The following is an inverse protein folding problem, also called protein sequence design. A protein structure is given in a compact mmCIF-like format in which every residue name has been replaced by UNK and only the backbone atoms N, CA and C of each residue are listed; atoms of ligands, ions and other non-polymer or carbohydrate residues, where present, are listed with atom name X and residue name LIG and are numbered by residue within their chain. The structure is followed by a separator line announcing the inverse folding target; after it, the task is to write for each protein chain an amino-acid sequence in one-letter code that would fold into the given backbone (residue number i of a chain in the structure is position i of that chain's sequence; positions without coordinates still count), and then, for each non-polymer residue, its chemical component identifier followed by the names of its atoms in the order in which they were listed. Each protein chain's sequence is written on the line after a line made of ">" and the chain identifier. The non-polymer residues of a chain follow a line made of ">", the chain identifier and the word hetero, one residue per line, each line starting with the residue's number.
data_IF_211634460241
#
_entry.id   IF_211634460241
#
_cell.length_a   1.000
_cell.length_b   1.000
_cell.length_c   1.000
_cell.angle_alpha   90.00
_cell.angle_beta   90.00
_cell.angle_gamma   90.00
#
_symmetry.space_group_name_H-M   'P 1'
#
loop_
_entity.id
_entity.type
_entity.pdbx_description
1 polymer ?
#
# COMPACT_ATOMS: atom_id res chain seq x y z
N UNK A 1 21.84 -18.48 15.77
CA UNK A 1 21.04 -18.91 14.33
C UNK A 1 19.47 -19.26 14.88
N UNK A 2 19.10 -18.94 16.22
CA UNK A 2 17.39 -19.54 16.46
C UNK A 2 16.87 -18.27 15.74
N UNK A 3 16.90 -17.19 16.01
CA UNK A 3 16.06 -16.26 15.68
C UNK A 3 16.46 -15.35 14.43
N UNK A 4 17.72 -15.16 13.94
CA UNK A 4 18.20 -14.99 13.39
C UNK A 4 18.74 -15.86 11.64
N UNK A 5 18.16 -15.46 10.51
CA UNK A 5 18.50 -15.90 9.24
C UNK A 5 19.53 -14.85 8.20
N UNK A 6 20.20 -15.86 7.03
CA UNK A 6 20.54 -14.29 6.04
C UNK A 6 19.48 -14.09 5.45
N UNK A 7 19.62 -12.95 5.19
CA UNK A 7 18.16 -12.08 4.42
C UNK A 7 18.31 -12.25 2.78
N UNK A 8 17.79 -12.36 2.08
CA UNK A 8 17.55 -12.62 0.22
C UNK A 8 16.79 -11.14 -0.14
N UNK A 9 17.47 -10.92 -1.24
CA UNK A 9 16.27 -9.93 -1.91
C UNK A 9 16.07 -10.45 -3.76
N UNK A 10 15.13 -10.48 -3.91
CA UNK A 10 14.95 -10.96 -5.18
C UNK A 10 14.56 -9.41 -5.93
N UNK A 11 14.95 -8.79 -7.01
CA UNK A 11 14.13 -8.00 -7.90
C UNK A 11 14.22 -8.50 -9.27
N UNK A 12 13.23 -8.40 -9.76
CA UNK A 12 13.09 -8.32 -11.34
C UNK A 12 12.03 -7.53 -12.18
N UNK A 13 12.64 -6.59 -13.07
CA UNK A 13 11.57 -5.80 -13.81
C UNK A 13 12.07 -6.23 -15.13
N UNK A 14 10.81 -5.83 -15.76
CA UNK A 14 10.45 -6.38 -17.35
C UNK A 14 9.44 -5.09 -17.84
N UNK A 15 10.59 -4.13 -18.90
CA UNK A 15 9.87 -3.51 -19.39
C UNK A 15 10.01 -3.28 -20.98
N UNK A 16 9.04 -3.20 -22.10
CA UNK A 16 8.66 -2.94 -23.23
C UNK A 16 7.98 -1.49 -23.48
N UNK A 17 9.32 -0.39 -24.70
CA UNK A 17 8.27 0.81 -25.11
C UNK A 17 8.73 0.65 -26.27
N UNK A 18 7.64 1.04 -27.26
CA UNK A 18 7.77 0.99 -28.76
C UNK A 18 6.55 2.47 -29.28
N UNK A 19 6.22 2.42 -30.44
CA UNK A 19 5.18 3.26 -30.93
C UNK A 19 6.01 3.71 -32.28
N UNK A 20 5.15 4.99 -32.96
CA UNK A 20 5.68 5.86 -33.95
C UNK A 20 5.16 7.23 -33.41
N UNK A 21 5.32 8.17 -34.55
CA UNK A 21 4.76 9.51 -34.34
C UNK A 21 3.36 9.99 -33.57
N UNK A 22 2.48 8.91 -33.92
CA UNK A 22 1.36 8.97 -33.05
C UNK A 22 0.91 8.29 -31.87
N UNK A 23 1.86 7.47 -31.74
CA UNK A 23 1.55 6.50 -30.70
C UNK A 23 2.54 5.93 -30.11
N UNK A 24 2.85 6.12 -28.53
CA UNK A 24 3.64 5.51 -28.10
C UNK A 24 3.05 5.16 -26.31
N UNK A 25 3.90 3.76 -26.70
CA UNK A 25 3.68 3.00 -25.45
C UNK A 25 4.82 2.73 -24.60
N UNK A 26 4.59 2.21 -23.17
CA UNK A 26 5.28 1.71 -22.18
C UNK A 26 4.69 0.69 -21.20
N UNK A 27 5.14 -0.52 -21.12
CA UNK A 27 4.44 -1.67 -20.35
C UNK A 27 5.62 -2.27 -20.01
N UNK A 28 5.38 -2.26 -18.52
CA UNK A 28 6.41 -2.52 -17.69
C UNK A 28 6.03 -3.65 -16.20
N UNK A 29 6.55 -4.38 -16.09
CA UNK A 29 6.09 -5.04 -14.68
C UNK A 29 7.78 -5.48 -13.99
N UNK A 30 6.91 -5.66 -12.54
CA UNK A 30 8.28 -5.78 -11.50
C UNK A 30 7.80 -7.10 -10.59
N UNK A 31 8.59 -7.39 -10.06
CA UNK A 31 8.89 -8.55 -8.94
C UNK A 31 9.66 -8.09 -7.88
N UNK A 32 9.33 -8.05 -6.76
CA UNK A 32 10.42 -7.53 -5.66
C UNK A 32 10.02 -8.71 -4.50
N UNK A 33 10.56 -9.14 -3.73
CA UNK A 33 10.62 -10.39 -2.84
C UNK A 33 11.63 -9.81 -1.91
N UNK A 34 11.74 -9.93 -0.18
CA UNK A 34 12.80 -9.74 0.72
C UNK A 34 12.57 -10.74 1.76
N UNK A 35 13.60 -11.29 2.13
CA UNK A 35 13.41 -12.21 3.45
C UNK A 35 14.31 -11.87 4.08
N UNK A 36 13.45 -11.14 5.39
CA UNK A 36 13.96 -10.51 6.49
C UNK A 36 15.41 -11.36 7.17
N UNK A 37 16.15 -10.24 7.58
CA UNK A 37 17.09 -11.19 8.50
C UNK A 37 16.42 -12.02 10.02
N UNK A 38 15.21 -11.67 10.30
CA UNK A 38 14.73 -11.84 11.18
C UNK A 38 13.40 -13.05 10.93
N UNK A 39 12.94 -13.99 11.39
CA UNK A 39 12.26 -15.14 10.84
C UNK A 39 10.79 -14.81 10.94
N UNK A 40 10.23 -15.08 10.05
CA UNK A 40 8.58 -14.80 10.10
C UNK A 40 8.56 -13.12 9.06
N UNK A 41 9.70 -12.39 8.49
CA UNK A 41 9.76 -11.23 8.27
C UNK A 41 9.75 -11.38 6.54
N UNK A 42 8.76 -11.12 6.17
CA UNK A 42 9.15 -10.97 4.40
C UNK A 42 8.28 -10.39 4.02
N UNK A 43 8.46 -9.60 3.14
CA UNK A 43 8.08 -8.85 2.23
C UNK A 43 7.92 -9.14 0.70
N UNK A 44 7.17 -9.00 -0.14
CA UNK A 44 6.79 -9.30 -1.51
C UNK A 44 5.74 -8.18 -2.46
N UNK A 45 5.75 -8.13 -3.61
CA UNK A 45 5.35 -6.83 -4.06
C UNK A 45 5.50 -7.13 -5.78
N UNK A 46 4.27 -7.59 -6.14
CA UNK A 46 4.43 -7.23 -7.96
C UNK A 46 3.97 -5.82 -7.85
N UNK A 47 4.08 -5.22 -9.27
CA UNK A 47 3.68 -4.18 -9.97
C UNK A 47 3.49 -3.62 -11.37
N UNK A 48 2.46 -3.49 -12.17
CA UNK A 48 2.45 -3.14 -13.58
C UNK A 48 2.36 -1.85 -14.10
N UNK A 49 3.39 -1.17 -14.80
CA UNK A 49 2.90 -0.33 -15.18
C UNK A 49 2.41 0.11 -16.87
N UNK A 50 1.76 1.05 -17.25
CA UNK A 50 1.25 1.21 -18.46
C UNK A 50 1.06 3.07 -18.37
N UNK A 51 2.23 3.48 -19.70
CA UNK A 51 1.78 4.67 -20.10
C UNK A 51 1.26 4.57 -22.14
N UNK A 52 0.58 4.86 -22.29
CA UNK A 52 0.26 5.19 -23.57
C UNK A 52 0.14 6.94 -24.01
N UNK A 53 0.81 7.61 -24.87
CA UNK A 53 0.40 8.58 -25.22
C UNK A 53 0.16 8.37 -27.11
N UNK A 54 -0.77 9.24 -27.23
CA UNK A 54 -1.64 9.39 -28.59
C UNK A 54 -1.71 10.74 -29.20
N UNK A 55 -1.29 11.06 -30.57
CA UNK A 55 -1.75 12.10 -31.10
C UNK A 55 -2.32 11.66 -32.15
N UNK A 56 -3.58 11.51 -32.29
CA UNK A 56 -4.74 10.95 -32.97
C UNK A 56 -4.71 12.00 -34.11
N UNK A 57 -4.64 13.35 -34.12
CA UNK A 57 -4.24 14.44 -35.08
C UNK A 57 -3.66 15.32 -34.37
N UNK A 58 -3.09 16.31 -35.26
CA UNK A 58 -2.21 17.55 -35.04
C UNK A 58 -2.33 18.55 -33.67
N UNK A 59 -3.84 18.46 -33.81
CA UNK A 59 -4.45 19.07 -32.51
C UNK A 59 -5.45 18.62 -31.60
N UNK A 60 -4.91 17.13 -31.24
CA UNK A 60 -5.53 16.34 -30.49
C UNK A 60 -4.30 15.54 -29.60
N UNK A 61 -4.50 15.44 -28.21
CA UNK A 61 -3.39 14.47 -27.50
C UNK A 61 -3.78 13.62 -26.66
N UNK A 62 -3.89 12.26 -26.00
CA UNK A 62 -4.09 11.93 -25.31
C UNK A 62 -2.86 11.10 -24.94
N UNK A 63 -3.20 10.98 -23.29
CA UNK A 63 -1.92 10.49 -22.60
C UNK A 63 -2.84 9.56 -21.41
N UNK A 64 -2.75 7.92 -21.59
CA UNK A 64 -3.29 7.25 -20.29
C UNK A 64 -2.35 6.85 -19.82
N UNK A 65 -2.63 6.51 -18.48
CA UNK A 65 -1.28 6.09 -17.36
C UNK A 65 -2.23 4.85 -16.53
N UNK A 66 -1.58 4.10 -16.23
CA UNK A 66 -2.43 3.11 -15.30
C UNK A 66 -1.14 2.57 -14.44
N UNK A 67 -0.99 2.27 -13.15
CA UNK A 67 -0.28 1.91 -12.10
C UNK A 67 -0.76 1.05 -11.45
N UNK A 68 -0.69 -0.17 -11.24
CA UNK A 68 -1.40 -1.39 -10.16
C UNK A 68 0.11 -1.98 -9.07
N UNK A 69 -0.19 -2.20 -7.98
CA UNK A 69 0.64 -2.64 -7.19
C UNK A 69 -0.36 -3.59 -6.40
N UNK A 70 0.56 -4.62 -6.50
CA UNK A 70 0.40 -5.49 -4.98
C UNK A 70 1.09 -5.71 -4.37
N UNK A 71 1.46 -5.65 -2.91
CA UNK A 71 2.21 -5.89 -1.78
C UNK A 71 1.63 -7.13 -0.49
N UNK A 72 2.57 -7.64 -0.71
CA UNK A 72 2.38 -9.09 0.66
C UNK A 72 3.45 -8.86 1.52
N UNK A 73 3.24 -8.32 3.23
CA UNK A 73 4.42 -8.21 3.94
C UNK A 73 3.59 -8.67 5.53
N UNK A 74 4.26 -10.23 4.98
CA UNK A 74 4.09 -10.86 6.63
C UNK A 74 5.33 -10.08 7.33
N UNK A 75 5.50 -9.84 8.54
CA UNK A 75 5.92 -9.16 10.00
C UNK A 75 5.81 -10.65 11.13
N UNK A 76 7.02 -11.06 10.81
CA UNK A 76 7.23 -11.81 12.31
C UNK A 76 6.91 -10.77 13.37
N UNK A 77 6.25 -11.56 14.67
CA UNK A 77 5.54 -11.11 15.79
C UNK A 77 6.33 -9.39 16.39
N UNK A 78 6.17 -8.29 15.93
CA UNK A 78 6.51 -7.44 16.28
C UNK A 78 6.73 -5.96 15.64
N UNK A 79 5.63 -5.87 14.25
CA UNK A 79 5.76 -4.67 13.64
C UNK A 79 4.19 -4.67 12.73
N UNK A 80 3.01 -5.36 13.48
CA UNK A 80 1.96 -4.81 13.17
C UNK A 80 1.99 -3.37 13.07
N UNK A 81 1.43 -3.26 11.39
CA UNK A 81 1.82 -1.85 11.10
C UNK A 81 0.95 -0.55 11.74
N UNK A 82 -0.16 -1.12 12.63
CA UNK A 82 -1.16 -0.36 13.27
C UNK A 82 -1.42 -0.43 14.96
N UNK A 83 0.03 -0.74 15.84
CA UNK A 83 -0.28 -0.97 17.15
C UNK A 83 0.70 -2.18 17.38
N UNK A 84 1.35 -1.90 18.62
CA UNK A 84 2.56 -2.85 19.02
C UNK A 84 3.59 -3.29 18.31
N UNK A 85 4.48 -2.40 18.08
CA UNK A 85 5.89 -2.66 17.69
C UNK A 85 6.34 -3.04 18.73
N UNK A 86 6.62 -3.31 20.22
CA UNK A 86 6.67 -3.40 21.21
C UNK A 86 7.43 -4.70 21.99
N UNK A 87 6.92 -5.72 21.21
CA UNK A 87 7.57 -6.57 21.44
C UNK A 87 9.07 -6.96 21.07
N UNK A 88 9.61 -6.55 20.00
CA UNK A 88 10.75 -6.54 19.81
C UNK A 88 11.77 -5.67 19.98
N UNK A 89 11.04 -4.52 20.15
CA UNK A 89 11.53 -3.21 20.85
C UNK A 89 11.60 -3.53 22.93
N UNK A 90 10.81 -3.73 22.82
CA UNK A 90 11.01 -4.63 24.68
C UNK A 90 12.22 -5.51 25.10
N UNK A 91 12.16 -6.64 23.75
CA UNK A 91 13.52 -7.57 23.74
C UNK A 91 14.75 -6.60 23.71
N UNK A 92 14.72 -5.73 22.81
CA UNK A 92 16.31 -5.34 22.52
C UNK A 92 16.51 -4.32 23.88
N UNK A 93 15.23 -3.53 24.31
CA UNK A 93 15.45 -2.45 25.22
C UNK A 93 15.42 -2.86 26.47
N UNK A 94 15.58 -3.97 26.79
CA UNK A 94 16.23 -4.25 28.59
C UNK A 94 17.35 -4.35 28.62
N UNK A 95 17.70 -3.41 29.84
CA UNK A 95 19.03 -3.46 29.85
C UNK A 95 19.69 -4.48 30.96
N UNK A 96 18.73 -5.27 30.87
CA UNK A 96 19.19 -6.69 31.82
C UNK A 96 19.95 -7.45 30.72
N UNK A 97 19.49 -7.60 29.68
CA UNK A 97 20.09 -8.18 28.15
C UNK A 97 21.37 -7.85 27.21
N UNK A 98 22.37 -8.36 28.48
CA UNK A 98 23.16 -7.43 28.08
C UNK A 98 24.67 -7.68 26.84
N UNK A 99 24.56 -9.13 26.14
CA UNK A 99 24.99 -9.82 25.25
C UNK A 99 23.85 -10.59 24.12
N UNK A 100 22.71 -10.77 24.34
CA UNK A 100 21.95 -11.65 23.49
C UNK A 100 20.50 -11.74 23.48
N UNK A 101 20.02 -11.12 21.76
CA UNK A 101 18.35 -10.89 22.03
C UNK A 101 17.52 -12.10 22.13
N UNK A 102 18.02 -12.87 22.92
CA UNK A 102 17.60 -14.40 23.52
C UNK A 102 17.72 -14.48 25.27
N UNK A 103 16.78 -14.50 26.18
CA UNK A 103 17.29 -14.64 27.23
C UNK A 103 17.91 -15.99 27.55
N UNK A 104 19.03 -15.65 28.29
CA UNK A 104 19.78 -17.41 28.98
C UNK A 104 18.64 -17.90 29.46
N UNK A 105 17.53 -18.22 30.09
CA UNK A 105 16.58 -18.53 30.60
C UNK A 105 16.03 -19.63 29.62
N UNK A 106 15.93 -21.16 29.97
CA UNK A 106 15.20 -22.16 29.15
C UNK A 106 13.71 -21.26 28.76
N UNK A 107 12.75 -21.74 30.02
CA UNK A 107 12.00 -21.23 29.77
C UNK A 107 11.38 -19.92 28.91
N UNK A 108 11.75 -19.27 28.93
CA UNK A 108 11.53 -17.83 28.69
C UNK A 108 11.95 -17.54 27.34
N UNK A 109 12.82 -18.33 26.90
CA UNK A 109 13.90 -18.71 25.59
C UNK A 109 12.61 -19.25 24.72
N UNK A 110 12.19 -20.05 25.31
CA UNK A 110 11.16 -21.20 24.32
C UNK A 110 9.98 -20.88 24.73
N UNK A 111 9.30 -19.73 25.26
CA UNK A 111 8.44 -19.37 25.26
C UNK A 111 8.63 -17.87 24.29
N UNK A 112 9.36 -17.24 24.02
CA UNK A 112 9.83 -16.57 23.06
C UNK A 112 9.77 -16.82 21.53
N UNK A 113 10.54 -17.71 21.15
CA UNK A 113 11.07 -18.49 20.14
C UNK A 113 9.11 -19.40 19.81
N UNK A 114 8.34 -19.67 20.77
CA UNK A 114 7.47 -20.05 20.17
C UNK A 114 6.32 -18.85 19.37
N UNK A 115 6.47 -17.62 20.49
CA UNK A 115 6.15 -16.66 20.42
C UNK A 115 5.93 -16.09 18.80
N UNK A 116 7.33 -15.95 18.05
CA UNK A 116 7.98 -15.57 17.32
C UNK A 116 7.51 -16.36 15.99
N UNK A 117 6.98 -18.15 16.31
CA UNK A 117 6.53 -19.00 14.92
C UNK A 117 5.26 -19.10 14.88
N UNK A 118 4.57 -18.67 15.73
CA UNK A 118 3.28 -19.37 15.93
C UNK A 118 2.61 -17.55 16.17
N UNK A 119 2.87 -16.47 16.33
CA UNK A 119 1.83 -15.78 15.94
C UNK A 119 1.80 -15.41 14.04
N UNK A 120 0.42 -15.03 13.78
CA UNK A 120 0.45 -14.91 12.38
C UNK A 120 0.03 -13.18 12.44
N UNK A 121 0.92 -12.52 11.53
CA UNK A 121 0.93 -11.18 11.02
C UNK A 121 0.99 -11.11 9.53
N UNK A 122 -0.12 -10.84 9.13
CA UNK A 122 -0.36 -10.50 7.78
C UNK A 122 -0.78 -9.33 7.31
N UNK A 123 -0.16 -8.77 6.54
CA UNK A 123 -0.52 -7.29 5.64
C UNK A 123 -0.66 -7.75 4.21
N UNK A 124 -1.36 -7.29 3.72
CA UNK A 124 -0.78 -6.76 2.12
C UNK A 124 -2.23 -5.29 1.50
N UNK A 125 -1.71 -5.08 0.77
CA UNK A 125 -1.95 -3.55 -0.15
C UNK A 125 -2.33 -4.03 -1.32
N UNK A 126 -3.12 -2.87 -1.60
CA UNK A 126 -3.19 -2.83 -3.45
C UNK A 126 -3.15 -1.34 -3.20
N UNK A 127 -2.28 -0.96 -4.61
CA UNK A 127 -2.61 0.30 -5.03
C UNK A 127 -2.60 0.23 -6.47
N UNK A 128 -3.94 1.30 -6.85
CA UNK A 128 -4.39 1.12 -8.00
C UNK A 128 -3.79 2.97 -8.35
N UNK A 129 -3.08 3.23 -9.41
CA UNK A 129 -3.32 4.69 -9.76
C UNK A 129 -3.99 4.57 -11.17
N UNK A 130 -4.47 5.47 -11.71
CA UNK A 130 -4.71 6.20 -13.22
C UNK A 130 -5.23 7.28 -13.58
N UNK A 131 -4.98 7.72 -14.85
CA UNK A 131 -4.48 8.83 -15.02
C UNK A 131 -5.08 8.84 -16.33
N UNK A 132 -6.08 10.38 -16.71
CA UNK A 132 -6.29 10.30 -18.46
C UNK A 132 -5.90 11.68 -18.13
N UNK A 133 -5.33 12.20 -19.48
CA UNK A 133 -5.28 13.45 -19.77
C UNK A 133 -5.38 13.80 -21.26
N UNK A 134 -6.71 14.51 -21.48
CA UNK A 134 -6.63 14.81 -23.11
C UNK A 134 -6.74 16.41 -23.32
N UNK A 135 -5.87 16.62 -24.48
CA UNK A 135 -5.33 18.09 -24.81
C UNK A 135 -6.24 18.55 -26.20
N UNK A 136 -6.74 19.48 -26.55
CA UNK A 136 -7.84 19.66 -27.84
C UNK A 136 -7.21 21.54 -28.15
N UNK A 137 -6.72 21.66 -29.14
CA UNK A 137 -6.32 22.77 -29.70
C UNK A 137 -7.70 23.22 -31.03
N UNK A 138 -8.33 24.14 -30.24
CA UNK A 138 -9.38 24.47 -30.94
C UNK A 138 -9.08 25.10 -32.33
N UNK A 139 -8.29 25.86 -32.28
CA UNK A 139 -7.73 26.90 -33.09
C UNK A 139 -6.41 27.09 -31.88
N UNK A 140 -5.68 28.00 -33.73
CA UNK A 140 -4.59 28.16 -33.25
C UNK A 140 -3.80 29.00 -32.07
N UNK A 141 -3.10 28.44 -30.80
CA UNK A 141 -3.19 29.19 -29.62
C UNK A 141 -4.58 28.44 -28.29
N UNK A 142 -5.47 28.36 -28.76
CA UNK A 142 -6.80 28.17 -27.68
C UNK A 142 -6.29 26.76 -27.83
N UNK A 143 -6.01 26.29 -26.97
CA UNK A 143 -6.18 24.85 -25.93
C UNK A 143 -6.96 24.30 -24.83
N UNK A 144 -7.76 23.49 -24.57
CA UNK A 144 -8.20 22.69 -23.33
C UNK A 144 -7.55 21.93 -23.07
N UNK A 145 -7.79 21.20 -22.45
CA UNK A 145 -6.94 20.14 -21.29
C UNK A 145 -7.82 20.05 -20.21
N UNK A 146 -8.12 18.43 -20.46
CA UNK A 146 -8.66 18.19 -19.26
C UNK A 146 -7.97 16.78 -18.81
N UNK A 147 -7.43 16.79 -17.61
CA UNK A 147 -6.74 15.41 -16.86
C UNK A 147 -7.74 15.09 -15.80
N UNK A 148 -7.95 13.82 -15.45
CA UNK A 148 -8.67 13.10 -14.82
C UNK A 148 -8.08 11.98 -14.20
N UNK A 149 -7.55 11.81 -12.88
CA UNK A 149 -6.88 11.66 -12.19
C UNK A 149 -7.67 10.12 -11.04
N UNK A 150 -7.87 8.91 -10.44
CA UNK A 150 -7.79 8.36 -9.85
C UNK A 150 -6.98 7.86 -8.80
N UNK A 151 -6.70 7.72 -7.54
CA UNK A 151 -6.04 6.90 -6.72
C UNK A 151 -6.38 5.94 -5.76
N UNK A 152 -6.31 4.91 -5.70
CA UNK A 152 -7.06 3.79 -5.06
C UNK A 152 -6.16 3.10 -4.32
N UNK A 153 -6.02 3.43 -2.83
CA UNK A 153 -5.41 2.42 -2.52
C UNK A 153 -6.07 1.48 -1.27
N UNK A 154 -5.67 0.29 -0.71
CA UNK A 154 -6.33 -0.29 0.18
C UNK A 154 -5.61 -1.15 0.75
N UNK A 155 -5.55 -1.16 2.42
CA UNK A 155 -4.37 -2.07 3.08
C UNK A 155 -5.79 -2.81 3.88
N UNK A 156 -5.20 -4.06 4.25
CA UNK A 156 -5.84 -5.17 5.18
C UNK A 156 -4.75 -5.74 5.94
N UNK A 157 -4.81 -5.50 7.12
CA UNK A 157 -4.11 -5.84 8.05
C UNK A 157 -5.05 -7.45 9.26
N UNK A 158 -4.42 -8.67 9.23
CA UNK A 158 -4.60 -9.70 10.62
C UNK A 158 -3.89 -9.90 11.14
N UNK A 159 -3.91 -9.95 12.04
CA UNK A 159 -3.24 -10.52 13.41
C UNK A 159 -4.06 -11.73 14.09
N UNK A 160 -3.34 -13.12 14.28
CA UNK A 160 -3.45 -13.84 15.45
C UNK A 160 -2.63 -14.24 16.51
N UNK A 161 -3.23 -14.59 17.71
CA UNK A 161 -2.08 -15.10 18.47
C UNK A 161 -2.64 -15.78 19.03
N UNK A 162 -1.87 -17.44 19.25
CA UNK A 162 -2.54 -18.87 19.63
C UNK A 162 -2.97 -18.33 21.07
N UNK A 163 -3.79 -19.38 22.05
CA UNK A 163 -4.43 -19.14 23.09
C UNK A 163 -3.42 -19.85 24.21
N UNK A 164 -2.26 -20.82 23.60
CA UNK A 164 -1.08 -21.20 24.23
C UNK A 164 -0.39 -19.76 24.75
N UNK A 165 -0.15 -18.91 24.24
CA UNK A 165 0.35 -17.26 24.34
C UNK A 165 -0.40 -16.34 25.16
N UNK A 166 -1.48 -16.49 25.75
CA UNK A 166 -2.11 -15.85 26.96
C UNK A 166 -2.17 -16.69 28.14
N UNK A 167 -0.92 -16.18 29.19
CA UNK A 167 -0.92 -17.11 29.91
C UNK A 167 -1.86 -16.65 31.22
N UNK A 168 -2.50 -15.75 31.09
CA UNK A 168 -3.60 -15.43 32.15
C UNK A 168 -5.20 -15.81 31.63
N UNK A 169 -5.96 -15.87 30.71
CA UNK A 169 -7.11 -16.67 30.31
C UNK A 169 -6.66 -17.97 29.20
N UNK A 170 -5.64 -17.91 28.43
CA UNK A 170 -5.83 -19.11 27.71
C UNK A 170 -6.82 -19.14 26.36
N UNK A 171 -7.07 -17.70 25.78
CA UNK A 171 -7.68 -16.98 25.01
C UNK A 171 -7.12 -16.77 23.96
N UNK A 172 -7.38 -17.42 22.80
CA UNK A 172 -6.65 -16.72 21.31
C UNK A 172 -6.78 -15.33 21.08
N UNK A 173 -6.45 -14.55 20.40
CA UNK A 173 -6.42 -12.61 20.20
C UNK A 173 -6.70 -13.14 18.32
N UNK A 174 -7.12 -12.64 17.62
CA UNK A 174 -7.68 -12.22 16.50
C UNK A 174 -7.95 -10.67 16.27
N UNK A 175 -7.08 -10.08 15.60
CA UNK A 175 -6.91 -8.53 15.03
C UNK A 175 -7.42 -8.19 13.41
N UNK A 176 -8.53 -8.04 12.86
CA UNK A 176 -8.76 -7.86 11.52
C UNK A 176 -8.59 -6.08 11.43
N UNK A 177 -8.55 -5.55 10.14
CA UNK A 177 -8.15 -4.30 9.95
C UNK A 177 -7.91 -3.92 8.59
N UNK A 178 -8.87 -3.14 8.10
CA UNK A 178 -8.74 -2.82 6.52
C UNK A 178 -9.08 -1.10 6.63
N UNK A 179 -8.31 -0.12 5.74
CA UNK A 179 -7.79 0.74 5.16
C UNK A 179 -8.26 0.98 3.77
N UNK A 180 -9.20 1.92 3.50
CA UNK A 180 -9.12 2.12 2.07
C UNK A 180 -9.22 3.42 2.12
N UNK A 181 -8.49 4.22 0.73
CA UNK A 181 -8.55 5.42 0.79
C UNK A 181 -8.73 5.52 -0.91
N UNK A 182 -10.30 6.86 -1.46
CA UNK A 182 -10.15 6.87 -2.70
C UNK A 182 -9.62 8.49 -2.80
N UNK A 183 -9.00 8.65 -3.60
CA UNK A 183 -8.63 10.44 -4.46
C UNK A 183 -9.20 10.71 -5.35
N UNK A 184 -10.25 11.11 -6.49
CA UNK A 184 -10.74 11.61 -7.42
C UNK A 184 -10.16 13.28 -7.56
N UNK A 185 -9.89 13.25 -8.99
CA UNK A 185 -9.30 14.59 -8.92
C UNK A 185 -9.24 15.00 -10.58
N UNK A 186 -10.41 16.24 -10.68
CA UNK A 186 -10.50 16.59 -12.19
C UNK A 186 -9.86 17.82 -12.55
N UNK A 187 -9.05 18.09 -12.94
CA UNK A 187 -8.50 19.83 -13.52
C UNK A 187 -8.71 20.07 -14.94
N UNK A 188 -9.72 21.06 -15.30
CA UNK A 188 -9.83 22.03 -16.47
C UNK A 188 -8.86 23.14 -16.79
N UNK A 189 -8.14 22.63 -17.79
CA UNK A 189 -7.47 23.97 -18.29
C UNK A 189 -7.92 24.53 -19.28
N UNK A 190 -8.09 25.68 -19.42
CA UNK A 190 -8.48 26.83 -20.63
C UNK A 190 -6.94 27.53 -21.08
N UNK A 191 -6.75 27.20 -22.22
CA UNK A 191 -4.80 28.16 -22.09
C UNK A 191 -5.41 29.42 -23.69
N UNK A 192 -4.85 30.24 -23.35
CA UNK A 192 -5.24 30.98 -24.81
C UNK A 192 -3.75 32.11 -25.39
N UNK A 193 -3.19 31.48 -26.42
CA UNK A 193 -1.67 32.28 -26.87
C UNK A 193 -2.38 33.03 -27.77
N UNK A 194 -2.34 34.21 -28.21
CA UNK A 194 -2.05 35.36 -28.92
C UNK A 194 -1.07 36.24 -29.14
N UNK A 195 -0.84 37.01 -30.37
CA UNK A 195 0.06 38.06 -31.10
C UNK A 195 -0.91 38.97 -31.44
N UNK A 196 -0.67 39.89 -30.32
CA UNK A 196 -1.10 41.83 -30.99
C UNK A 196 -0.04 42.14 -32.18
N UNK A 197 -0.29 42.56 -33.18
CA UNK A 197 0.83 43.68 -33.86
C UNK A 197 2.10 43.11 -33.93
N UNK A 198 2.27 41.60 -33.58
CA UNK A 198 3.97 41.01 -33.83
C UNK A 198 4.61 41.80 -32.86
N UNK A 199 3.94 42.81 -31.71
CA UNK A 199 4.89 43.39 -30.92
C UNK A 199 4.25 42.85 -28.98
N UNK A 200 3.33 42.09 -29.39
CA UNK A 200 2.73 42.04 -27.76
C UNK A 200 2.22 40.67 -27.73
N UNK A 201 2.71 39.66 -27.06
CA UNK A 201 2.07 38.02 -26.99
C UNK A 201 1.50 38.50 -25.28
N UNK A 202 0.01 37.78 -25.25
CA UNK A 202 -0.56 37.27 -24.40
C UNK A 202 -0.61 36.08 -24.16
N UNK A 203 -0.83 35.69 -23.02
CA UNK A 203 -0.81 34.24 -22.55
C UNK A 203 -2.07 34.17 -21.73
N UNK A 204 -2.63 34.09 -21.83
CA UNK A 204 -3.85 33.83 -21.04
C UNK A 204 -4.08 32.23 -20.71
N UNK A 205 -4.26 31.95 -19.15
CA UNK A 205 -4.83 30.68 -18.69
C UNK A 205 -5.79 30.95 -17.81
N UNK A 206 -6.88 30.11 -17.68
CA UNK A 206 -7.86 29.86 -17.16
C UNK A 206 -7.75 28.05 -16.28
N UNK A 207 -7.89 27.94 -15.25
CA UNK A 207 -8.34 26.66 -14.79
C UNK A 207 -9.22 26.48 -13.71
N UNK A 208 -9.54 25.49 -13.46
CA UNK A 208 -10.43 24.55 -12.41
C UNK A 208 -9.75 23.63 -12.30
N UNK A 209 -10.21 23.30 -10.58
CA UNK A 209 -9.68 21.72 -10.35
C UNK A 209 -10.67 21.20 -9.12
N UNK A 210 -10.89 20.04 -9.32
CA UNK A 210 -12.37 19.47 -8.85
C UNK A 210 -11.33 18.66 -8.04
N UNK A 211 -11.07 17.93 -6.52
CA UNK A 211 -10.64 17.10 -5.81
C UNK A 211 -11.30 16.31 -4.96
N UNK A 212 -11.61 14.86 -4.41
CA UNK A 212 -12.84 14.48 -3.75
C UNK A 212 -11.69 13.56 -3.25
N UNK A 213 -11.63 13.24 -2.07
CA UNK A 213 -11.00 12.41 -0.74
C UNK A 213 -12.08 11.78 -0.27
N UNK A 214 -11.87 9.99 -0.38
CA UNK A 214 -12.91 9.44 0.35
C UNK A 214 -12.23 8.66 1.84
N UNK A 215 -12.25 7.91 2.88
CA UNK A 215 -11.51 7.22 3.29
C UNK A 215 -12.44 6.37 4.02
N UNK A 216 -12.40 5.26 4.18
CA UNK A 216 -12.95 4.34 4.79
C UNK A 216 -11.98 3.65 5.87
N UNK A 217 -12.22 3.26 6.82
CA UNK A 217 -11.76 2.46 7.52
C UNK A 217 -12.29 0.99 8.68
N UNK A 218 -12.11 0.16 9.06
CA UNK A 218 -12.75 -0.69 9.70
C UNK A 218 -11.52 -1.64 10.57
N UNK A 219 -12.47 -2.13 11.80
CA UNK A 219 -11.61 -2.92 12.60
C UNK A 219 -12.27 -3.59 13.47
N UNK A 220 -11.84 -5.11 13.24
CA UNK A 220 -12.34 -5.94 14.30
C UNK A 220 -11.84 -6.91 15.31
N UNK A 221 -11.80 -7.13 16.20
CA UNK A 221 -11.21 -8.13 17.65
C UNK A 221 -12.49 -8.95 18.15
N UNK A 222 -11.07 -10.43 18.20
CA UNK A 222 -11.92 -11.30 18.68
C UNK A 222 -11.43 -11.68 19.50
N UNK A 223 -11.67 -12.59 20.55
CA UNK A 223 -10.96 -13.41 21.66
C UNK A 223 -11.75 -15.22 21.64
N UNK A 224 -11.06 -15.73 22.24
CA UNK A 224 -11.37 -17.00 22.20
C UNK A 224 -11.76 -17.96 21.25
N UNK A 225 -10.85 -18.43 20.30
CA UNK A 225 -11.51 -19.10 18.68
C UNK A 225 -11.65 -20.73 19.47
N UNK A 226 -13.00 -21.29 19.09
CA UNK A 226 -12.70 -22.48 19.48
C UNK A 226 -11.42 -23.66 19.15
N UNK A 227 -10.26 -22.77 18.10
CA UNK A 227 -9.38 -23.40 17.87
C UNK A 227 -8.34 -22.67 17.32
N UNK A 228 -7.07 -23.02 17.76
CA UNK A 228 -5.91 -22.05 17.34
C UNK A 228 -5.62 -22.37 15.89
N UNK A 229 -6.26 -22.84 15.08
CA UNK A 229 -6.39 -23.34 13.51
C UNK A 229 -7.40 -21.83 12.58
N UNK A 230 -8.14 -22.10 13.70
CA UNK A 230 -9.23 -20.54 12.50
C UNK A 230 -8.71 -19.49 13.51
N UNK A 231 -8.54 -18.11 12.14
CA UNK A 231 -7.94 -17.08 12.63
C UNK A 231 -8.00 -15.99 11.94
N UNK A 232 -9.61 -16.05 12.52
CA UNK A 232 -10.87 -15.19 11.93
C UNK A 232 -11.53 -14.62 13.20
N UNK A 233 -11.50 -13.34 12.83
CA UNK A 233 -12.16 -12.41 13.90
C UNK A 233 -13.62 -13.15 14.95
N UNK A 234 -14.08 -13.12 13.88
CA UNK A 234 -15.51 -13.79 13.61
C UNK A 234 -15.53 -14.98 14.15
N UNK A 235 -14.56 -15.93 14.21
CA UNK A 235 -14.61 -17.41 15.05
C UNK A 235 -14.56 -16.99 16.63
N UNK A 236 -14.37 -16.05 17.41
CA UNK A 236 -13.81 -15.41 18.64
C UNK A 236 -15.32 -15.21 19.36
N UNK A 237 -15.60 -15.93 20.64
CA UNK A 237 -16.43 -15.39 21.62
C UNK A 237 -16.85 -14.28 22.04
N UNK A 238 -15.84 -13.38 22.05
CA UNK A 238 -15.96 -11.87 22.27
C UNK A 238 -15.39 -11.46 20.87
N UNK A 239 -16.44 -10.61 20.21
CA UNK A 239 -15.86 -9.93 18.77
C UNK A 239 -16.58 -8.76 19.27
N UNK A 240 -15.48 -7.57 19.06
CA UNK A 240 -15.77 -6.29 18.68
C UNK A 240 -15.99 -5.59 17.33
N UNK A 241 -16.41 -4.88 16.51
CA UNK A 241 -16.39 -4.43 15.60
C UNK A 241 -16.41 -2.67 15.52
N UNK A 242 -15.68 -1.93 15.19
CA UNK A 242 -15.71 -0.59 14.49
C UNK A 242 -15.69 -0.17 13.79
N UNK A 243 -16.61 0.38 12.72
CA UNK A 243 -16.54 1.15 11.88
C UNK A 243 -16.04 2.56 12.61
N UNK A 244 -15.26 2.49 11.65
CA UNK A 244 -14.73 4.30 11.53
C UNK A 244 -15.31 5.07 10.04
N UNK A 245 -16.00 6.18 10.11
CA UNK A 245 -16.74 6.22 9.35
C UNK A 245 -16.02 7.20 8.36
N UNK A 246 -16.60 7.41 7.00
CA UNK A 246 -16.26 8.16 5.49
C UNK A 246 -16.23 9.21 5.89
N UNK A 247 -14.82 9.95 5.80
CA UNK A 247 -14.42 11.52 5.29
C UNK A 247 -14.05 11.32 4.20
N UNK A 248 -14.90 12.63 3.41
CA UNK A 248 -15.13 12.98 2.05
C UNK A 248 -14.56 14.62 2.54
N UNK A 249 -13.53 14.66 2.16
CA UNK A 249 -13.14 16.17 1.91
C UNK A 249 -13.24 16.62 0.23
#
# INVERSE_FOLDING_TARGET
>A
KQVFRHGKIINANLQSSGGNERVTYLVGGGWYQEEGIMYGSEFKRANLITNINMKPRKNLSLDARLYLSYSDRSRGSGSSGFGDGKAIERLTADPKQTSSLLPADGEVKDRLLQLLNSKVDKAYSYNIRSSLNLGYEFIRGLKFTTSISANYTEARANTFSPSYLDQQNNLSKSIGQMEGNMILQNEELLSYKFNVKEQHNFDLLFGFSYIRTSKNSMYGSGAGSPSDKIHYVLSGFNTTYTKAGEIVA
#
